data_IF_079896665363
#
_entry.id   IF_079896665363
#
_cell.length_a   1.000
_cell.length_b   1.000
_cell.length_c   1.000
_cell.angle_alpha   90.00
_cell.angle_beta   90.00
_cell.angle_gamma   90.00
#
_symmetry.space_group_name_H-M   'P 1'
#
loop_
_entity.id
_entity.type
_entity.pdbx_description
1 polymer ?
#
# COMPACT_ATOMS: atom_id res chain seq x y z
N UNK A 1 -23.13 22.77 -38.18
CA UNK A 1 -24.04 22.08 -36.56
C UNK A 1 -22.84 22.36 -35.94
N UNK A 2 -23.01 23.33 -34.33
CA UNK A 2 -22.15 23.44 -33.28
C UNK A 2 -22.57 22.65 -32.11
N UNK A 3 -22.00 21.39 -31.36
CA UNK A 3 -22.59 21.45 -30.51
C UNK A 3 -21.94 21.44 -28.96
N UNK A 4 -22.87 22.26 -28.54
CA UNK A 4 -22.77 22.95 -26.90
C UNK A 4 -22.83 22.06 -26.23
N UNK A 5 -21.43 22.02 -25.54
CA UNK A 5 -21.79 20.65 -24.48
C UNK A 5 -21.53 21.64 -22.89
N UNK A 6 -22.62 21.19 -21.79
CA UNK A 6 -22.94 21.94 -20.91
C UNK A 6 -22.21 20.99 -20.15
N UNK A 7 -21.28 21.29 -18.78
CA UNK A 7 -20.82 20.49 -18.22
C UNK A 7 -21.79 20.11 -17.18
N UNK A 8 -21.75 18.69 -16.51
CA UNK A 8 -22.76 17.93 -15.19
C UNK A 8 -22.39 18.64 -13.92
N UNK A 9 -22.71 19.25 -13.83
CA UNK A 9 -22.86 19.92 -12.16
C UNK A 9 -22.40 18.43 -11.24
N UNK A 10 -21.10 17.59 -11.05
CA UNK A 10 -21.68 16.91 -9.53
C UNK A 10 -21.55 17.50 -8.51
N UNK A 11 -22.50 16.93 -7.78
CA UNK A 11 -23.63 17.33 -6.11
C UNK A 11 -21.99 16.62 -5.32
N UNK A 12 -22.47 17.05 -4.24
CA UNK A 12 -20.91 16.59 -2.96
C UNK A 12 -20.87 15.19 -2.61
N UNK A 13 -19.73 15.04 -3.03
CA UNK A 13 -19.23 13.71 -2.99
C UNK A 13 -18.65 13.38 -1.67
N UNK A 14 -19.88 12.84 -0.67
CA UNK A 14 -19.45 12.33 0.94
C UNK A 14 -17.79 11.29 0.27
N UNK A 15 -17.23 12.07 1.12
CA UNK A 15 -16.09 11.87 1.20
C UNK A 15 -15.63 10.38 1.67
N UNK A 16 -15.45 9.77 0.66
CA UNK A 16 -14.87 8.38 0.67
C UNK A 16 -13.29 8.68 0.73
N UNK A 17 -13.23 7.83 2.11
CA UNK A 17 -11.37 7.75 2.78
C UNK A 17 -11.30 7.56 1.43
N UNK A 18 -9.81 8.73 1.52
CA UNK A 18 -8.65 8.52 0.47
C UNK A 18 -8.07 6.95 0.46
N UNK A 19 -8.26 6.44 -1.01
CA UNK A 19 -7.66 4.96 -0.91
C UNK A 19 -6.50 4.51 -0.03
N UNK A 20 -5.71 5.24 0.01
CA UNK A 20 -4.51 5.36 1.11
C UNK A 20 -4.51 5.60 2.58
N UNK A 21 -5.95 5.05 3.24
CA UNK A 21 -6.36 5.41 4.68
C UNK A 21 -7.35 4.89 4.76
N UNK A 22 -7.97 3.79 3.78
CA UNK A 22 -7.92 2.61 3.97
C UNK A 22 -7.39 1.01 4.79
N UNK A 23 -7.99 0.32 5.46
CA UNK A 23 -6.73 -0.61 6.16
C UNK A 23 -6.49 -1.69 5.01
N UNK A 24 -5.18 -2.07 5.19
CA UNK A 24 -4.80 -2.65 3.71
C UNK A 24 -5.58 -4.11 3.85
N UNK A 25 -5.91 -5.06 2.59
CA UNK A 25 -6.43 -5.99 2.92
C UNK A 25 -6.15 -6.34 1.85
N UNK A 26 -7.02 -8.28 1.88
CA UNK A 26 -6.32 -9.07 0.66
C UNK A 26 -6.02 -8.29 -0.73
N UNK A 27 -6.47 -7.38 -1.66
CA UNK A 27 -6.43 -6.65 -2.70
C UNK A 27 -5.08 -5.99 -2.60
N UNK A 28 -4.98 -4.78 -1.40
CA UNK A 28 -3.39 -4.63 -1.20
C UNK A 28 -2.41 -5.25 -1.08
N UNK A 29 -2.79 -6.70 -0.52
CA UNK A 29 -1.35 -7.57 -0.80
C UNK A 29 -1.23 -8.10 -2.11
N UNK A 30 -2.12 -8.92 -2.35
CA UNK A 30 -2.15 -9.22 -4.00
C UNK A 30 -1.51 -8.24 -5.23
N UNK A 31 -1.32 -7.09 -4.79
CA UNK A 31 -0.63 -5.61 -5.48
C UNK A 31 0.47 -5.95 -4.40
N UNK A 32 0.71 -5.69 -3.47
CA UNK A 32 2.35 -5.81 -3.45
C UNK A 32 2.66 -7.21 -3.87
N UNK A 33 2.19 -8.56 -3.68
CA UNK A 33 2.64 -9.45 -4.73
C UNK A 33 3.33 -9.22 -5.66
N UNK A 34 2.05 -8.51 -6.79
CA UNK A 34 2.42 -8.34 -8.37
C UNK A 34 3.81 -7.13 -8.04
N UNK A 35 3.97 -6.74 -7.36
CA UNK A 35 4.93 -5.93 -7.06
C UNK A 35 6.38 -6.34 -7.08
N UNK A 36 6.18 -7.17 -6.04
CA UNK A 36 7.58 -8.33 -5.53
C UNK A 36 7.72 -9.11 -6.99
N UNK A 37 6.60 -9.67 -7.34
CA UNK A 37 6.83 -10.60 -8.51
C UNK A 37 7.58 -10.27 -9.94
N UNK A 38 7.21 -8.66 -10.15
CA UNK A 38 7.53 -8.14 -10.83
C UNK A 38 8.95 -7.59 -10.87
N UNK A 39 9.62 -7.31 -9.69
CA UNK A 39 11.20 -7.08 -9.34
C UNK A 39 11.84 -7.54 -8.39
N UNK A 40 11.37 -8.61 -8.18
CA UNK A 40 12.47 -9.90 -7.46
C UNK A 40 12.59 -10.97 -8.43
N UNK A 41 13.74 -12.07 -8.73
CA UNK A 41 13.74 -13.17 -9.09
C UNK A 41 13.74 -13.86 -7.72
N UNK A 42 12.89 -14.55 -6.87
CA UNK A 42 12.65 -14.87 -5.94
C UNK A 42 12.67 -17.06 -6.97
N UNK A 43 13.25 -17.82 -5.98
CA UNK A 43 13.22 -19.19 -6.12
C UNK A 43 11.69 -19.82 -6.52
N UNK A 44 11.47 -20.54 -7.26
CA UNK A 44 10.95 -21.26 -7.39
C UNK A 44 10.50 -22.11 -5.99
N UNK A 45 9.03 -22.36 -5.42
CA UNK A 45 8.59 -23.01 -4.54
C UNK A 45 8.76 -21.74 -3.27
N UNK A 46 8.73 -20.54 -3.35
CA UNK A 46 8.68 -19.50 -2.58
C UNK A 46 7.26 -18.87 -2.81
N UNK A 47 6.24 -19.31 -1.66
CA UNK A 47 4.96 -18.86 -2.01
C UNK A 47 4.65 -17.62 -0.84
N UNK A 48 4.62 -16.91 -2.31
CA UNK A 48 3.56 -15.49 -1.79
C UNK A 48 2.18 -15.30 -1.48
N UNK A 49 1.39 -15.39 -0.65
CA UNK A 49 0.43 -16.14 -0.09
C UNK A 49 -0.51 -14.35 0.28
N UNK A 50 -1.80 -14.00 -0.40
CA UNK A 50 -2.14 -12.70 0.04
C UNK A 50 -2.80 -12.70 1.11
N UNK A 51 -3.32 -14.00 1.44
CA UNK A 51 -4.02 -14.10 2.91
C UNK A 51 -2.98 -14.13 3.99
N UNK A 52 -2.21 -14.74 3.60
CA UNK A 52 -0.77 -14.80 4.88
C UNK A 52 -0.70 -13.41 5.25
N UNK A 53 -0.35 -12.36 3.96
CA UNK A 53 0.18 -11.31 4.21
C UNK A 53 -0.64 -10.57 4.44
N UNK A 54 -2.13 -10.06 4.29
CA UNK A 54 -3.25 -9.65 4.87
C UNK A 54 -3.23 -9.97 6.57
N UNK A 55 -3.18 -11.38 7.14
CA UNK A 55 -3.12 -11.24 8.25
C UNK A 55 -2.25 -10.91 9.07
N UNK A 56 -0.94 -10.69 8.98
CA UNK A 56 0.41 -10.13 9.14
C UNK A 56 0.14 -8.53 9.08
N UNK A 57 -0.39 -7.52 8.37
CA UNK A 57 -0.58 -6.41 7.82
C UNK A 57 -2.37 -5.90 7.85
N UNK A 58 -2.77 -7.10 8.66
CA UNK A 58 -4.39 -5.75 8.74
C UNK A 58 -4.39 -5.01 10.11
N UNK A 59 -3.08 -4.02 10.83
CA UNK A 59 -3.10 -2.96 11.33
C UNK A 59 -2.39 -2.05 10.60
N UNK A 60 -2.07 -1.94 9.29
CA UNK A 60 -1.79 -1.04 8.53
C UNK A 60 -2.46 -0.31 7.33
N UNK A 61 -2.54 0.69 7.32
CA UNK A 61 -3.54 1.19 5.62
C UNK A 61 -2.69 0.92 4.91
N UNK A 62 -3.42 0.81 3.68
CA UNK A 62 -3.17 0.30 2.52
C UNK A 62 -2.07 1.36 1.75
N UNK A 63 -1.97 2.47 2.42
CA UNK A 63 -0.71 3.48 1.84
C UNK A 63 0.36 3.39 3.25
N UNK A 64 0.38 3.00 3.87
CA UNK A 64 1.18 2.64 4.41
C UNK A 64 1.83 1.44 4.04
N UNK A 65 1.13 0.69 3.84
CA UNK A 65 1.84 -1.29 3.29
C UNK A 65 2.34 -0.81 1.61
N UNK A 66 1.98 0.09 0.85
CA UNK A 66 2.82 0.79 -0.21
C UNK A 66 3.73 1.56 -0.57
N UNK A 67 3.50 2.13 0.43
CA UNK A 67 4.69 3.17 0.80
C UNK A 67 5.83 2.27 1.06
N UNK A 68 5.81 1.57 1.90
CA UNK A 68 6.92 0.87 3.06
C UNK A 68 7.52 -0.12 1.82
N UNK A 69 6.43 -0.69 1.06
CA UNK A 69 7.37 -1.85 -0.43
C UNK A 69 8.10 -0.73 -1.21
N UNK A 70 7.40 0.77 -1.73
CA UNK A 70 7.97 1.15 -2.70
C UNK A 70 9.31 1.91 -1.92
N UNK A 71 9.60 2.36 -0.69
CA UNK A 71 10.74 2.27 0.09
C UNK A 71 12.05 1.55 0.52
N UNK A 72 11.25 0.33 0.79
CA UNK A 72 12.25 -0.95 0.34
C UNK A 72 12.70 -1.06 -1.06
N UNK A 73 11.94 -1.25 -2.00
CA UNK A 73 12.90 -1.53 -2.95
C UNK A 73 13.76 -0.10 -3.45
N UNK A 74 13.80 1.25 -2.91
CA UNK A 74 14.17 2.57 -3.39
C UNK A 74 15.26 2.20 -2.54
N UNK A 75 15.45 1.73 -1.62
CA UNK A 75 16.52 1.78 -0.50
C UNK A 75 17.65 0.35 -0.17
N UNK A 76 17.42 -1.05 -0.55
CA UNK A 76 17.59 -2.03 -0.44
C UNK A 76 17.61 -2.79 -2.27
N UNK A 77 18.31 -3.34 -2.34
CA UNK A 77 18.85 -4.48 -2.97
C UNK A 77 18.03 -6.36 -2.84
N UNK A 78 17.72 -5.78 -1.75
CA UNK A 78 17.08 -7.37 -1.04
C UNK A 78 15.72 -7.93 -1.10
N UNK A 79 15.10 -8.95 -1.18
CA UNK A 79 13.74 -9.24 -1.11
C UNK A 79 13.22 -8.70 0.39
N UNK A 80 11.95 -8.27 -0.09
CA UNK A 80 10.98 -7.54 1.05
C UNK A 80 10.12 -8.62 1.70
N UNK A 81 10.41 -8.67 3.14
CA UNK A 81 9.22 -9.47 3.88
C UNK A 81 8.01 -8.16 4.53
N UNK A 82 6.65 -9.42 4.90
CA UNK A 82 5.57 -8.78 6.42
C UNK A 82 6.57 -7.90 6.89
N UNK A 83 7.74 -8.27 7.69
CA UNK A 83 8.55 -7.45 9.00
C UNK A 83 9.29 -6.63 8.76
N UNK A 84 9.44 -6.36 7.44
CA UNK A 84 10.25 -5.14 6.48
C UNK A 84 9.29 -4.00 6.69
N UNK A 85 8.08 -4.40 6.14
CA UNK A 85 6.74 -3.16 5.85
C UNK A 85 6.44 -2.71 7.52
N UNK A 86 6.21 -3.87 8.43
CA UNK A 86 5.86 -3.71 9.94
C UNK A 86 6.85 -2.73 10.41
N UNK A 87 7.88 -2.66 10.39
CA UNK A 87 9.00 -2.19 11.00
C UNK A 87 9.18 -0.80 10.57
N UNK A 88 9.06 -0.39 8.75
CA UNK A 88 8.89 0.68 8.45
C UNK A 88 7.79 1.67 8.99
N UNK A 89 6.54 0.80 9.02
CA UNK A 89 5.30 1.82 9.50
C UNK A 89 4.99 2.02 11.07
N UNK A 90 6.09 1.26 11.96
CA UNK A 90 6.18 1.53 13.49
C UNK A 90 7.12 3.05 13.20
N UNK A 91 8.24 2.73 12.40
CA UNK A 91 8.98 3.60 12.62
C UNK A 91 8.93 5.38 12.65
N UNK A 92 7.89 5.29 11.38
CA UNK A 92 7.49 6.27 10.94
C UNK A 92 6.18 6.64 12.06
N UNK A 93 5.15 5.85 12.23
CA UNK A 93 4.34 6.38 13.26
C UNK A 93 4.92 7.33 14.23
N UNK A 94 5.92 6.28 15.22
CA UNK A 94 6.80 6.68 16.17
C UNK A 94 7.16 8.39 15.91
N UNK A 95 7.83 8.27 14.78
CA UNK A 95 8.08 9.98 14.14
C UNK A 95 6.88 11.10 13.43
N UNK A 96 5.88 10.33 13.46
CA UNK A 96 4.86 11.35 13.37
C UNK A 96 3.94 11.92 14.53
N UNK A 97 4.05 11.23 15.22
CA UNK A 97 3.88 11.20 17.12
C UNK A 97 5.23 11.96 17.77
N UNK A 98 6.19 12.10 17.27
CA UNK A 98 7.04 13.27 17.72
C UNK A 98 7.41 14.42 17.11
N UNK A 99 6.60 14.73 16.07
CA UNK A 99 6.61 16.27 15.20
C UNK A 99 5.26 16.49 15.93
N UNK A 100 4.08 15.74 16.33
CA UNK A 100 3.09 16.64 16.79
C UNK A 100 3.23 16.54 17.88
N UNK A 101 4.29 16.83 19.21
CA UNK A 101 4.56 17.12 20.06
C UNK A 101 5.58 18.62 20.32
#
# INVERSE_FOLDING_TARGET
>A
MTVTSTPVEAGPAEARPASAERAADIFTCREVIRIISGIERRPPGERLDEYYWAELLGGCTEGEVLEATWDHYRRHSRPIWPADILTWVAARRVAGEQVAR
#
